data_IF_385205200892
#
_entry.id   IF_385205200892
#
_cell.length_a   1.000
_cell.length_b   1.000
_cell.length_c   1.000
_cell.angle_alpha   90.00
_cell.angle_beta   90.00
_cell.angle_gamma   90.00
#
_symmetry.space_group_name_H-M   'P 1'
#
loop_
_entity.id
_entity.type
_entity.pdbx_description
1 polymer ?
#
# COMPACT_ATOMS: atom_id res chain seq x y z
N UNK A 1 -12.90 -6.88 8.06
CA UNK A 1 -11.32 -6.26 7.67
C UNK A 1 -10.79 -6.97 7.55
N UNK A 2 -10.39 -7.66 8.31
CA UNK A 2 -9.03 -9.14 8.55
C UNK A 2 -9.14 -9.55 7.19
N UNK A 3 -10.06 -10.45 6.54
CA UNK A 3 -10.11 -11.25 5.44
C UNK A 3 -9.62 -10.54 4.27
N UNK A 4 -10.33 -9.15 3.96
CA UNK A 4 -10.18 -8.34 2.76
C UNK A 4 -8.51 -8.02 2.93
N UNK A 5 -7.92 -7.59 4.15
CA UNK A 5 -6.53 -7.10 4.14
C UNK A 5 -5.49 -8.06 3.92
N UNK A 6 -5.71 -9.45 4.49
CA UNK A 6 -5.20 -10.51 4.30
C UNK A 6 -4.69 -10.86 2.59
N UNK A 7 -5.81 -10.61 1.45
CA UNK A 7 -6.10 -11.03 0.45
C UNK A 7 -5.58 -9.84 -0.32
N UNK A 8 -5.40 -8.31 0.33
CA UNK A 8 -5.23 -6.97 -0.27
C UNK A 8 -2.94 -7.55 -0.34
N UNK A 9 -2.51 -8.07 0.92
CA UNK A 9 -1.43 -7.95 1.46
C UNK A 9 -1.09 -8.89 0.49
N UNK A 10 -1.42 -10.22 0.29
CA UNK A 10 -1.18 -11.14 -0.39
C UNK A 10 -1.27 -10.69 -1.67
N UNK A 11 -1.87 -9.65 -2.71
CA UNK A 11 -2.38 -9.86 -3.80
C UNK A 11 -1.13 -8.84 -4.22
N UNK A 12 -0.84 -8.09 -3.22
CA UNK A 12 0.45 -7.01 -3.48
C UNK A 12 1.51 -7.60 -3.88
N UNK A 13 1.95 -8.59 -2.62
CA UNK A 13 2.91 -9.11 -2.80
C UNK A 13 3.25 -10.01 -4.20
N UNK A 14 2.08 -10.94 -4.58
CA UNK A 14 2.03 -11.47 -5.49
C UNK A 14 2.66 -10.82 -6.81
N UNK A 15 1.77 -9.56 -7.13
CA UNK A 15 1.93 -8.64 -8.55
C UNK A 15 3.40 -8.04 -7.88
N UNK A 16 3.96 -7.64 -6.98
CA UNK A 16 5.39 -7.87 -6.61
C UNK A 16 5.98 -8.71 -7.18
N UNK A 17 6.24 -9.86 -6.97
CA UNK A 17 6.61 -11.08 -7.69
C UNK A 17 6.68 -10.91 -9.16
N UNK A 18 5.07 -11.06 -9.53
CA UNK A 18 5.35 -11.28 -11.23
C UNK A 18 5.73 -10.10 -12.01
N UNK A 19 5.66 -8.81 -11.29
CA UNK A 19 5.84 -7.77 -11.79
C UNK A 19 7.62 -7.26 -11.74
N UNK A 20 8.24 -8.22 -11.25
CA UNK A 20 9.62 -8.00 -11.31
C UNK A 20 10.43 -8.87 -12.28
N UNK A 21 10.83 -8.68 -13.07
CA UNK A 21 11.59 -9.49 -14.39
C UNK A 21 12.52 -8.42 -15.25
N UNK A 22 13.80 -9.49 -15.33
CA UNK A 22 14.78 -8.68 -16.08
C UNK A 22 14.80 -8.14 -17.20
N UNK A 23 15.46 -6.51 -16.82
CA UNK A 23 15.21 -5.33 -17.67
C UNK A 23 14.18 -4.60 -17.49
N UNK A 24 12.81 -4.98 -16.04
CA UNK A 24 11.86 -4.03 -15.63
C UNK A 24 12.59 -2.41 -15.72
N UNK A 25 12.34 -1.47 -16.31
CA UNK A 25 12.66 0.06 -16.27
C UNK A 25 11.59 0.53 -14.59
N UNK A 26 10.62 -0.21 -14.13
CA UNK A 26 9.90 0.40 -12.98
C UNK A 26 9.58 -0.57 -12.48
N UNK A 27 9.97 -0.55 -10.88
CA UNK A 27 9.57 -1.70 -9.60
C UNK A 27 8.01 -2.40 -10.41
N UNK A 28 7.78 -3.17 -9.21
CA UNK A 28 6.33 -3.85 -8.81
C UNK A 28 5.27 -3.36 -8.29
N UNK A 29 5.50 -2.46 -7.16
CA UNK A 29 4.85 -1.14 -6.24
C UNK A 29 3.83 -0.40 -6.94
N UNK A 30 4.57 -0.18 -8.44
CA UNK A 30 3.75 0.38 -9.29
C UNK A 30 2.09 -0.33 -9.53
N UNK A 31 2.48 -0.99 -10.15
CA UNK A 31 1.29 -2.51 -10.16
C UNK A 31 0.42 -2.72 -9.17
N UNK A 32 0.83 -2.97 -8.10
CA UNK A 32 0.30 -2.83 -7.05
C UNK A 32 -0.67 -1.36 -6.70
N UNK A 33 0.02 -0.18 -6.72
CA UNK A 33 -0.65 1.24 -6.44
C UNK A 33 -1.80 1.53 -7.75
N UNK A 34 -1.60 1.34 -8.98
CA UNK A 34 -2.23 1.58 -9.68
C UNK A 34 -3.61 0.31 -9.92
N UNK A 35 -3.35 -0.81 -9.75
CA UNK A 35 -4.42 -1.59 -9.60
C UNK A 35 -5.31 -1.40 -8.19
N UNK A 36 -4.77 -1.15 -7.11
CA UNK A 36 -5.28 -0.76 -6.09
C UNK A 36 -6.35 0.46 -6.58
N UNK A 37 -6.20 1.78 -6.97
CA UNK A 37 -6.18 3.07 -7.23
C UNK A 37 -7.51 2.98 -8.22
N UNK A 38 -7.31 1.95 -9.22
CA UNK A 38 -8.92 1.70 -10.02
C UNK A 38 -9.89 0.47 -9.59
N UNK A 39 -9.49 -0.09 -8.35
CA UNK A 39 -10.77 -1.09 -7.77
C UNK A 39 -11.00 -0.68 -6.43
N UNK A 40 -10.38 1.02 -6.18
CA UNK A 40 -10.83 1.96 -4.80
C UNK A 40 -12.08 2.51 -5.98
N UNK A 41 -11.38 3.45 -7.02
CA UNK A 41 -12.44 4.06 -8.24
C UNK A 41 -13.24 3.63 -8.52
N UNK A 42 -13.48 2.73 -8.34
CA UNK A 42 -14.45 1.58 -8.33
C UNK A 42 -15.84 1.21 -7.67
N UNK A 43 -15.03 0.38 -6.60
CA UNK A 43 -15.63 -0.15 -5.67
C UNK A 43 -16.40 1.21 -4.76
N UNK A 44 -15.56 2.33 -4.53
CA UNK A 44 -15.90 3.23 -3.78
C UNK A 44 -17.46 4.38 -4.20
N UNK A 45 -17.04 4.28 -5.89
CA UNK A 45 -18.14 5.03 -6.18
C UNK A 45 -19.54 4.30 -7.01
N UNK A 46 -19.52 2.81 -7.15
CA UNK A 46 -20.79 1.70 -7.37
C UNK A 46 -21.92 1.97 -6.19
N UNK A 47 -22.89 2.68 -6.71
CA UNK A 47 -24.36 3.13 -6.26
C UNK A 47 -25.08 1.71 -5.41
N UNK A 48 -25.42 1.76 -4.19
CA UNK A 48 -25.96 0.40 -3.76
C UNK A 48 -27.10 0.89 -3.23
N UNK A 49 -28.26 0.21 -2.99
CA UNK A 49 -28.95 0.93 -1.89
C UNK A 49 -29.25 -0.03 -0.86
N UNK A 50 -28.13 -0.83 -0.37
CA UNK A 50 -28.45 -2.26 0.40
C UNK A 50 -27.48 -1.56 1.66
N UNK A 51 -27.90 -1.33 2.51
CA UNK A 51 -26.90 -1.01 3.72
C UNK A 51 -25.63 -2.22 4.46
N UNK A 52 -26.00 -3.41 4.52
CA UNK A 52 -24.89 -4.25 3.99
C UNK A 52 -23.89 -4.29 3.26
N UNK A 53 -24.40 -3.97 2.15
CA UNK A 53 -23.13 -3.92 0.77
C UNK A 53 -21.73 -2.52 1.52
N UNK A 54 -22.63 -1.57 2.58
CA UNK A 54 -21.88 -0.55 2.78
C UNK A 54 -20.53 -1.32 3.74
N UNK A 55 -21.00 -2.35 4.38
CA UNK A 55 -19.87 -3.18 5.19
C UNK A 55 -18.84 -4.12 3.83
N UNK A 56 -19.46 -4.10 2.90
CA UNK A 56 -18.61 -4.98 2.03
C UNK A 56 -17.60 -3.85 1.05
N UNK A 57 -18.14 -3.16 1.26
CA UNK A 57 -17.54 -2.00 0.35
C UNK A 57 -16.36 -1.21 1.43
N UNK A 58 -16.45 -1.10 2.60
CA UNK A 58 -15.47 -1.03 3.71
C UNK A 58 -14.58 -1.96 3.26
N UNK A 59 -14.97 -2.80 3.15
CA UNK A 59 -13.90 -4.48 3.34
C UNK A 59 -12.81 -4.02 1.82
N UNK A 60 -13.66 -3.88 0.89
CA UNK A 60 -13.24 -4.12 -0.48
C UNK A 60 -12.47 -2.73 -0.69
N UNK A 61 -12.74 -1.44 0.01
CA UNK A 61 -12.11 -0.54 -0.33
C UNK A 61 -10.96 -0.54 0.70
N UNK A 62 -11.10 0.23 2.33
CA UNK A 62 -10.02 -0.19 3.39
C UNK A 62 -9.25 -1.25 3.50
N UNK A 63 -10.09 -2.16 3.41
CA UNK A 63 -9.09 -3.77 3.65
C UNK A 63 -8.50 -3.91 2.60
N UNK A 64 -8.78 -4.31 1.34
CA UNK A 64 -8.30 -4.81 -0.13
C UNK A 64 -7.64 -4.15 -0.45
N UNK A 65 -8.17 -2.94 -1.15
CA UNK A 65 -7.31 -1.65 -1.93
C UNK A 65 -6.18 -0.84 -1.10
N UNK A 66 -6.77 -0.74 0.58
CA UNK A 66 -6.13 -0.58 1.45
C UNK A 66 -4.91 -0.81 1.98
N UNK A 67 -4.67 -2.20 1.68
CA UNK A 67 -3.60 -3.54 1.87
C UNK A 67 -2.94 -3.82 0.89
N UNK A 68 -3.46 -3.62 -0.43
CA UNK A 68 -2.73 -3.84 -1.83
C UNK A 68 -1.60 -3.03 -2.19
N UNK A 69 -2.24 -1.40 -1.87
CA UNK A 69 -1.50 -0.43 -2.47
C UNK A 69 -0.41 0.16 -1.32
N UNK A 70 0.53 0.34 -1.43
CA UNK A 70 1.82 0.60 -0.15
C UNK A 70 2.25 2.19 -0.62
N UNK A 71 2.10 2.99 0.64
CA UNK A 71 2.98 4.37 0.51
C UNK A 71 4.37 4.53 0.89
N UNK A 72 4.21 3.52 2.21
CA UNK A 72 5.66 3.54 2.94
C UNK A 72 6.55 2.83 1.54
N UNK A 73 5.99 1.88 1.07
CA UNK A 73 7.57 0.91 0.07
C UNK A 73 7.65 2.30 -0.70
N UNK A 74 6.72 2.59 -1.46
CA UNK A 74 6.71 3.90 -2.63
C UNK A 74 7.65 4.67 -2.08
N UNK A 75 7.73 5.27 -0.71
CA UNK A 75 8.70 6.26 -0.29
C UNK A 75 9.94 5.67 -0.61
N UNK A 76 9.92 4.56 -0.01
CA UNK A 76 11.14 3.97 0.93
C UNK A 76 12.39 3.59 -0.90
N UNK A 77 11.37 2.96 -1.87
CA UNK A 77 11.98 3.14 -3.19
C UNK A 77 12.64 4.33 -3.75
N UNK A 78 11.75 5.01 -3.61
CA UNK A 78 12.12 6.84 -4.38
C UNK A 78 13.64 7.05 -3.12
N UNK A 79 13.52 6.75 -2.24
CA UNK A 79 15.24 6.99 -1.56
C UNK A 79 16.35 6.04 -1.94
N UNK A 80 15.67 4.99 -2.26
CA UNK A 80 16.50 3.88 -2.33
C UNK A 80 17.46 4.08 -3.94
N UNK A 81 16.17 4.78 -5.64
CA UNK A 81 16.50 5.03 -6.52
C UNK A 81 17.32 6.40 -6.26
N UNK A 82 17.18 7.16 -4.99
CA UNK A 82 18.50 8.31 -4.81
C UNK A 82 19.93 7.74 -4.54
N UNK A 83 19.82 6.61 -3.40
CA UNK A 83 21.05 6.40 -2.64
C UNK A 83 21.39 5.30 -3.78
N UNK A 84 21.29 4.78 -4.54
CA UNK A 84 21.65 3.68 -4.94
C UNK A 84 23.03 4.33 -6.27
N UNK A 85 22.79 5.57 -6.40
CA UNK A 85 24.22 6.71 -6.61
C UNK A 85 25.62 6.52 -5.72
N UNK A 86 25.65 5.74 -4.61
CA UNK A 86 26.68 5.61 -3.88
C UNK A 86 27.49 4.33 -3.72
N UNK A 87 26.91 3.21 -4.02
CA UNK A 87 27.45 1.78 -4.26
C UNK A 87 27.40 1.60 -5.21
N UNK A 88 28.90 1.60 -5.73
CA UNK A 88 29.36 1.15 -7.60
C UNK A 88 28.97 -0.56 -7.31
N UNK A 89 28.83 -1.62 -7.09
CA UNK A 89 29.34 -2.45 -6.28
C UNK A 89 27.48 -3.52 -6.21
N UNK A 90 26.70 -3.15 -6.10
CA UNK A 90 25.57 -4.03 -5.84
C UNK A 90 24.43 -3.71 -6.18
N UNK A 91 24.02 -3.84 -7.64
CA UNK A 91 23.17 -4.10 -8.30
C UNK A 91 22.23 -5.48 -8.16
N UNK A 92 21.93 -6.28 -6.82
CA UNK A 92 21.24 -7.23 -6.47
C UNK A 92 19.69 -7.11 -6.79
N UNK A 93 19.02 -5.88 -7.23
CA UNK A 93 17.61 -5.97 -7.73
C UNK A 93 17.70 -6.13 -9.74
N UNK A 94 19.16 -6.02 -10.45
CA UNK A 94 19.17 -6.33 -11.57
C UNK A 94 20.82 -6.39 -11.92
N UNK A 95 20.66 -8.26 -12.08
CA UNK A 95 21.71 -8.92 -12.41
C UNK A 95 21.85 -8.44 -13.91
N UNK A 96 23.02 -8.12 -14.30
CA UNK A 96 23.92 -8.45 -15.83
C UNK A 96 22.96 -8.21 -16.76
N UNK A 97 23.22 -6.62 -17.18
CA UNK A 97 24.49 -6.60 -18.60
C UNK A 97 24.32 -5.10 -18.80
N UNK A 98 25.50 -4.11 -18.59
CA UNK A 98 25.48 -3.22 -19.45
C UNK A 98 24.43 -2.29 -18.78
N UNK A 99 24.31 -1.19 -18.32
CA UNK A 99 24.24 0.25 -17.70
C UNK A 99 25.20 0.79 -17.51
N UNK A 100 25.67 1.62 -18.19
CA UNK A 100 26.90 2.36 -17.57
C UNK A 100 26.51 3.16 -16.23
N UNK A 101 27.22 3.25 -15.53
CA UNK A 101 27.77 4.78 -14.61
C UNK A 101 26.89 5.29 -15.07
N UNK A 102 25.62 6.21 -14.65
CA UNK A 102 24.60 7.34 -14.83
C UNK A 102 26.18 8.40 -14.66
N UNK A 103 25.87 9.19 -16.07
CA UNK A 103 26.94 10.01 -16.87
C UNK A 103 27.25 10.95 -15.60
N UNK A 104 26.23 11.22 -14.64
CA UNK A 104 26.71 12.17 -13.79
C UNK A 104 25.71 11.79 -12.07
N UNK A 105 25.97 12.38 -11.20
CA UNK A 105 25.51 12.39 -10.09
C UNK A 105 23.71 12.76 -9.67
N UNK A 106 23.28 13.76 -10.67
CA UNK A 106 22.47 14.35 -10.54
C UNK A 106 20.95 12.83 -11.26
N UNK A 107 21.98 12.39 -12.01
CA UNK A 107 20.53 11.07 -13.10
C UNK A 107 19.91 10.67 -11.21
N UNK A 108 20.43 10.41 -10.49
CA UNK A 108 19.29 9.78 -9.56
C UNK A 108 18.44 10.61 -9.17
N UNK A 109 18.33 11.92 -9.44
CA UNK A 109 17.51 12.71 -8.82
C UNK A 109 16.21 12.66 -9.96
N UNK A 110 17.11 12.73 -11.38
CA UNK A 110 16.10 12.67 -12.28
C UNK A 110 15.39 11.54 -12.07
N UNK A 111 16.05 10.10 -11.69
CA UNK A 111 15.21 8.82 -11.63
C UNK A 111 14.14 9.16 -10.45
N UNK A 112 14.35 9.71 -9.35
CA UNK A 112 12.98 9.93 -8.30
C UNK A 112 12.09 11.04 -8.78
N UNK A 113 12.49 12.07 -9.85
CA UNK A 113 11.34 12.81 -10.16
C UNK A 113 10.69 12.25 -11.37
N UNK A 114 10.86 11.19 -12.32
CA UNK A 114 10.38 10.28 -12.82
C UNK A 114 9.57 9.19 -11.94
N UNK A 115 10.12 8.66 -11.21
CA UNK A 115 9.47 7.65 -10.56
C UNK A 115 8.17 8.30 -9.59
N UNK A 116 8.45 9.27 -9.37
CA UNK A 116 7.32 9.96 -8.53
C UNK A 116 5.86 10.52 -9.49
N UNK A 117 7.01 11.32 -10.06
CA UNK A 117 5.57 11.61 -11.65
C UNK A 117 5.21 10.43 -12.22
N UNK A 118 5.92 9.17 -12.38
CA UNK A 118 4.65 8.22 -12.86
C UNK A 118 3.89 7.28 -12.03
N UNK A 119 4.59 7.20 -10.81
CA UNK A 119 3.97 6.39 -9.76
C UNK A 119 2.26 7.11 -9.18
N UNK A 120 2.67 8.77 -9.48
CA UNK A 120 1.15 9.45 -8.89
C UNK A 120 0.73 9.53 -10.53
N UNK A 121 0.78 9.48 -11.56
CA UNK A 121 0.09 9.88 -12.30
C UNK A 121 -0.43 8.12 -12.89
N UNK A 122 0.02 7.44 -13.00
CA UNK A 122 -0.62 5.96 -12.81
C UNK A 122 -1.68 5.57 -12.10
N UNK A 123 -1.47 6.31 -10.61
CA UNK A 123 -2.22 6.34 -9.64
C UNK A 123 -3.52 6.75 -9.79
N UNK A 124 -3.20 8.02 -10.16
CA UNK A 124 -4.59 8.82 -10.76
C UNK A 124 -5.20 8.24 -12.08
N UNK A 125 -4.57 8.25 -13.12
CA UNK A 125 -5.63 7.43 -14.15
C UNK A 125 -6.02 6.00 -13.79
N UNK A 126 -5.46 4.70 -13.18
CA UNK A 126 -6.32 4.16 -12.91
C UNK A 126 -7.64 4.32 -11.55
N UNK A 127 -7.53 5.31 -10.62
CA UNK A 127 -8.42 5.76 -10.51
C UNK A 127 -9.52 6.49 -11.23
N UNK A 128 -9.10 6.95 -12.02
CA UNK A 128 -9.98 8.03 -12.72
C UNK A 128 -10.54 7.04 -13.59
N UNK A 129 -9.99 5.60 -14.26
CA UNK A 129 -10.65 5.15 -14.90
C UNK A 129 -11.41 3.95 -14.28
N UNK A 130 -11.05 3.89 -12.88
CA UNK A 130 -11.91 2.42 -12.31
C UNK A 130 -13.44 3.86 -11.72
N UNK A 131 -13.45 4.99 -11.51
CA UNK A 131 -14.33 5.83 -11.17
C UNK A 131 -15.29 5.94 -12.88
N UNK A 132 -14.95 6.36 -13.97
CA UNK A 132 -15.53 5.63 -14.80
C UNK A 132 -16.46 4.88 -15.35
N UNK A 133 -15.75 4.07 -14.99
CA UNK A 133 -16.56 2.58 -15.43
C UNK A 133 -17.61 2.23 -13.91
N UNK A 134 -17.53 2.93 -12.64
CA UNK A 134 -18.42 2.76 -11.18
C UNK A 134 -19.88 3.80 -11.85
N UNK A 135 -19.43 5.07 -12.87
CA UNK A 135 -20.17 5.65 -13.33
C UNK A 135 -21.54 5.26 -14.45
N UNK A 136 -20.48 4.21 -15.20
CA UNK A 136 -21.10 3.75 -16.28
C UNK A 136 -22.01 2.42 -15.73
N UNK A 137 -21.57 1.87 -14.99
CA UNK A 137 -22.17 0.67 -14.21
C UNK A 137 -23.60 1.32 -13.73
N UNK A 138 -23.56 2.40 -12.79
CA UNK A 138 -24.50 3.14 -11.92
C UNK A 138 -25.95 4.02 -13.29
N UNK A 139 -25.39 4.36 -14.15
CA UNK A 139 -26.49 5.20 -14.94
C UNK A 139 -27.18 3.60 -15.97
N UNK A 140 -26.53 2.22 -16.02
CA UNK A 140 -26.91 1.26 -16.73
C UNK A 140 -28.40 0.48 -15.69
N UNK A 141 -27.72 1.01 -14.04
CA UNK A 141 -27.87 0.16 -13.12
C UNK A 141 -29.75 1.26 -12.93
N UNK A 142 -29.63 2.48 -12.96
CA UNK A 142 -30.66 3.37 -12.67
C UNK A 142 -31.61 3.04 -14.08
N UNK A 143 -31.02 3.15 -14.87
CA UNK A 143 -31.79 2.98 -16.17
C UNK A 143 -32.88 1.44 -15.90
N UNK A 144 -32.43 0.62 -15.52
CA UNK A 144 -32.86 -0.53 -15.83
C UNK A 144 -33.69 -0.48 -14.30
N UNK A 145 -33.87 0.34 -13.09
CA UNK A 145 -34.49 0.20 -12.10
C UNK A 145 -35.81 1.30 -12.50
N UNK A 146 -36.07 2.24 -13.33
CA UNK A 146 -36.89 3.10 -13.85
C UNK A 146 -37.95 1.77 -14.66
N UNK A 147 -37.70 1.10 -15.55
CA UNK A 147 -38.10 -0.07 -16.08
C UNK A 147 -39.02 -0.87 -14.92
N UNK A 148 -38.48 -1.40 -14.04
CA UNK A 148 -38.32 -2.27 -13.57
C UNK A 148 -39.11 -1.96 -12.09
N UNK A 149 -40.47 -1.76 -12.01
CA UNK A 149 -41.37 -1.52 -11.01
C UNK A 149 -40.71 -1.82 -9.56
N UNK A 150 -40.56 -0.93 -8.46
CA UNK A 150 -39.77 -1.07 -7.39
C UNK A 150 -40.30 -2.91 -6.27
N UNK A 151 -39.04 -3.40 -6.75
CA UNK A 151 -39.16 -5.32 -6.15
C UNK A 151 -38.09 -5.36 -5.53
N UNK A 152 -38.01 -4.53 -4.30
CA UNK A 152 -36.21 -4.87 -3.37
C UNK A 152 -36.90 -4.73 -2.17
N UNK A 153 -37.24 -5.43 -1.47
CA UNK A 153 -37.44 -6.10 -0.20
C UNK A 153 -36.85 -7.22 0.23
N UNK A 154 -36.54 -8.20 -0.90
CA UNK A 154 -36.43 -9.50 -0.29
C UNK A 154 -34.65 -9.61 -0.28
N UNK A 155 -33.85 -9.02 -1.34
CA UNK A 155 -32.40 -9.15 -1.23
C UNK A 155 -31.92 -8.76 -0.36
N UNK A 156 -32.43 -7.90 0.79
CA UNK A 156 -31.55 -7.68 1.82
C UNK A 156 -30.84 -8.48 2.89
N UNK A 157 -31.96 -9.56 3.10
CA UNK A 157 -31.99 -10.66 4.26
C UNK A 157 -30.60 -11.83 3.91
N UNK A 158 -30.40 -11.79 2.51
CA UNK A 158 -29.38 -12.86 2.38
C UNK A 158 -28.34 -12.49 2.46
N UNK A 159 -27.83 -11.44 2.01
CA UNK A 159 -26.35 -10.50 2.18
C UNK A 159 -25.66 -10.65 3.70
N UNK A 160 -26.79 -10.29 4.80
CA UNK A 160 -26.43 -10.23 6.10
C UNK A 160 -25.52 -11.57 6.18
N UNK A 161 -25.86 -12.89 6.46
CA UNK A 161 -25.13 -13.87 6.60
C UNK A 161 -23.99 -14.34 6.52
N UNK A 162 -23.77 -14.12 4.71
CA UNK A 162 -22.98 -13.62 4.09
C UNK A 162 -21.24 -12.98 4.46
N UNK A 163 -22.24 -11.61 4.79
CA UNK A 163 -20.63 -10.79 5.04
C UNK A 163 -20.42 -11.34 6.89
N UNK A 164 -21.11 -12.33 7.72
CA UNK A 164 -20.67 -13.04 8.57
C UNK A 164 -19.81 -14.14 8.50
N UNK A 165 -20.29 -14.52 7.32
CA UNK A 165 -19.20 -15.99 6.99
C UNK A 165 -18.02 -15.29 6.25
N UNK A 166 -17.84 -14.21 5.87
CA UNK A 166 -16.44 -13.72 4.90
C UNK A 166 -15.53 -13.47 6.56
N UNK A 167 -16.41 -12.39 7.37
CA UNK A 167 -15.54 -12.01 8.77
C UNK A 167 -15.14 -13.71 9.27
N UNK A 168 -15.87 -14.63 9.78
CA UNK A 168 -15.33 -15.78 10.38
C UNK A 168 -14.26 -16.47 9.34
N UNK A 169 -14.38 -16.80 8.03
CA UNK A 169 -13.53 -16.82 7.22
C UNK A 169 -12.19 -16.24 7.39
N UNK A 170 -12.09 -14.72 7.46
CA UNK A 170 -11.25 -13.96 7.87
C UNK A 170 -10.22 -14.30 9.46
N UNK A 171 -10.47 -14.70 10.67
CA UNK A 171 -10.26 -15.06 11.59
C UNK A 171 -10.09 -16.38 11.44
N UNK A 172 -10.58 -17.51 10.67
CA UNK A 172 -9.60 -18.53 10.44
C UNK A 172 -8.90 -19.00 9.69
N UNK A 173 -8.59 -18.07 8.08
CA UNK A 173 -7.02 -17.77 7.65
C UNK A 173 -6.17 -16.54 8.47
N UNK A 174 -6.75 -15.92 9.25
CA UNK A 174 -5.42 -15.57 9.98
C UNK A 174 -5.03 -16.48 10.71
N UNK A 175 -5.74 -17.43 11.70
CA UNK A 175 -5.27 -18.21 12.45
C UNK A 175 -4.65 -19.32 11.70
N UNK A 176 -4.87 -19.47 10.41
CA UNK A 176 -3.90 -20.66 9.48
C UNK A 176 -2.74 -19.95 9.35
N UNK A 177 -2.35 -18.58 8.81
CA UNK A 177 -1.06 -17.74 8.92
C UNK A 177 -0.14 -18.07 9.79
N UNK A 178 -0.79 -17.20 11.13
CA UNK A 178 -0.21 -17.85 12.29
C UNK A 178 0.25 -19.40 12.47
N UNK A 179 -0.29 -20.42 12.38
CA UNK A 179 0.31 -22.16 12.17
C UNK A 179 1.19 -21.61 10.95
N UNK A 180 1.24 -21.52 9.84
CA UNK A 180 1.96 -21.70 8.56
C UNK A 180 3.19 -20.61 8.93
N UNK A 181 3.25 -20.02 9.53
CA UNK A 181 4.41 -19.04 10.36
C UNK A 181 5.24 -19.63 10.55
N UNK A 182 4.38 -20.39 11.90
CA UNK A 182 5.78 -21.46 12.72
C UNK A 182 6.01 -22.70 11.66
N UNK A 183 5.16 -23.31 11.34
CA UNK A 183 5.62 -24.30 10.82
C UNK A 183 6.42 -24.37 9.09
N UNK A 184 6.04 -23.79 8.48
CA UNK A 184 6.51 -23.32 7.24
C UNK A 184 7.60 -22.40 7.01
N UNK A 185 8.75 -23.06 7.12
CA UNK A 185 10.42 -22.57 7.13
C UNK A 185 10.31 -21.33 5.57
N UNK A 186 10.03 -21.53 4.77
CA UNK A 186 10.41 -21.85 3.20
C UNK A 186 9.51 -20.57 2.98
N UNK A 187 8.14 -19.94 3.76
CA UNK A 187 7.21 -19.18 2.94
C UNK A 187 7.10 -17.89 4.56
N UNK A 188 7.79 -18.07 5.54
CA UNK A 188 7.70 -17.31 6.35
C UNK A 188 7.84 -15.86 6.30
N UNK A 189 8.53 -15.38 6.08
CA UNK A 189 8.58 -14.01 5.46
C UNK A 189 7.42 -13.58 5.18
N UNK A 190 6.19 -14.18 4.02
CA UNK A 190 5.27 -13.85 3.56
C UNK A 190 4.28 -14.30 4.74
N UNK A 191 4.24 -15.42 5.37
CA UNK A 191 3.14 -16.02 6.35
C UNK A 191 2.95 -14.78 7.49
N UNK A 192 4.28 -14.41 8.01
CA UNK A 192 4.49 -13.54 9.19
C UNK A 192 4.19 -12.16 8.76
N UNK A 193 3.90 -11.82 7.64
CA UNK A 193 3.91 -10.44 7.23
C UNK A 193 2.14 -10.59 6.89
N UNK A 194 1.66 -11.50 6.73
CA UNK A 194 0.02 -11.64 6.70
C UNK A 194 -0.65 -12.06 7.91
N UNK A 195 0.48 -12.42 8.76
CA UNK A 195 -0.04 -12.14 9.96
C UNK A 195 0.04 -10.47 11.05
N UNK A 196 0.62 -9.81 10.28
CA UNK A 196 0.53 -8.80 11.31
C UNK A 196 -0.10 -7.40 10.05
N UNK A 197 -0.72 -7.80 8.91
CA UNK A 197 -1.82 -6.89 7.88
C UNK A 197 -3.14 -7.24 8.36
N UNK A 198 -3.28 -7.65 9.21
CA UNK A 198 -4.92 -7.27 9.80
C UNK A 198 -4.60 -6.45 11.23
N UNK A 199 -3.81 -6.71 12.20
CA UNK A 199 -3.66 -5.53 12.97
C UNK A 199 -2.80 -3.94 12.26
N UNK A 200 -2.27 -3.88 11.45
CA UNK A 200 -1.81 -2.70 10.79
C UNK A 200 -3.28 -1.88 9.86
N UNK A 201 -4.09 -3.04 9.26
CA UNK A 201 -5.24 -2.61 8.59
C UNK A 201 -6.11 -2.14 9.40
N UNK A 202 -5.91 -2.67 10.82
CA UNK A 202 -7.35 -1.79 12.17
C UNK A 202 -6.25 -0.67 12.60
N UNK A 203 -5.48 -1.13 12.44
CA UNK A 203 -4.51 0.55 13.14
C UNK A 203 -4.89 1.41 12.03
N UNK A 204 -4.96 1.29 11.01
CA UNK A 204 -4.59 2.19 9.82
C UNK A 204 -6.29 3.15 9.95
N UNK A 205 -7.23 1.65 10.20
CA UNK A 205 -8.43 2.37 10.46
C UNK A 205 -8.64 3.28 11.38
N UNK A 206 -8.47 2.63 12.53
CA UNK A 206 -9.01 3.78 13.65
C UNK A 206 -8.20 5.10 13.66
N UNK A 207 -6.69 5.35 13.07
CA UNK A 207 -6.31 6.52 13.12
C UNK A 207 -7.04 7.15 12.17
N UNK A 208 -7.91 6.73 10.54
CA UNK A 208 -8.51 7.57 9.82
C UNK A 208 -9.77 7.71 10.85
N UNK A 209 -9.75 7.21 11.30
CA UNK A 209 -11.69 6.88 11.85
C UNK A 209 -11.36 8.21 13.20
N UNK A 210 -10.45 8.40 14.10
CA UNK A 210 -9.91 8.99 15.36
C UNK A 210 -9.87 10.58 14.63
N UNK A 211 -8.75 10.61 13.83
CA UNK A 211 -8.08 11.79 13.66
C UNK A 211 -9.23 12.21 12.18
N UNK A 212 -9.83 12.03 11.72
CA UNK A 212 -10.52 12.59 10.15
C UNK A 212 -12.09 13.03 10.38
N UNK A 213 -12.20 12.34 12.04
CA UNK A 213 -13.35 13.13 12.03
C UNK A 213 -13.54 13.97 13.71
N UNK A 214 -12.84 14.37 13.89
CA UNK A 214 -12.25 15.09 15.21
C UNK A 214 -11.76 16.33 14.78
N UNK A 215 -10.55 16.76 13.38
CA UNK A 215 -9.73 17.69 13.23
C UNK A 215 -10.57 18.27 11.65
N UNK A 216 -11.77 18.88 11.61
CA UNK A 216 -12.55 19.21 10.57
C UNK A 216 -11.90 20.14 9.51
N UNK A 217 -11.01 20.74 10.07
CA UNK A 217 -9.96 22.26 9.31
C UNK A 217 -8.68 20.69 8.60
N UNK A 218 -8.24 20.15 9.45
CA UNK A 218 -7.14 19.58 8.75
C UNK A 218 -7.58 18.02 8.24
N UNK A 219 -8.10 18.18 6.72
CA UNK A 219 -9.06 17.21 6.33
C UNK A 219 -7.49 15.91 6.38
N UNK A 220 -7.95 14.72 6.65
CA UNK A 220 -7.08 13.24 6.34
C UNK A 220 -5.54 12.96 6.90
N UNK A 221 -5.62 13.98 8.29
CA UNK A 221 -4.71 13.75 9.27
C UNK A 221 -4.53 12.22 9.29
N UNK A 222 -5.26 11.33 9.11
CA UNK A 222 -5.43 9.96 9.78
C UNK A 222 -4.92 9.25 9.08
N UNK A 223 -5.03 9.26 7.89
CA UNK A 223 -4.30 8.88 6.82
C UNK A 223 -2.37 9.20 6.70
N UNK A 224 -2.68 10.40 6.79
CA UNK A 224 -0.95 11.33 6.80
C UNK A 224 -0.30 9.97 7.54
N UNK A 225 -1.30 10.34 9.19
CA UNK A 225 -0.28 9.44 10.18
C UNK A 225 0.46 7.89 9.85
N UNK A 226 -0.53 7.27 9.49
CA UNK A 226 -0.34 6.11 9.08
C UNK A 226 0.59 6.09 8.22
N UNK A 227 0.72 6.87 6.68
CA UNK A 227 1.58 6.91 6.14
C UNK A 227 3.63 7.39 6.39
N UNK A 228 3.28 8.02 7.44
CA UNK A 228 3.95 8.55 7.92
C UNK A 228 4.76 7.56 8.82
N UNK A 229 3.85 7.05 9.96
CA UNK A 229 4.52 5.95 10.88
C UNK A 229 4.80 5.08 10.34
N UNK A 230 4.32 4.42 9.23
CA UNK A 230 4.89 3.30 7.64
C UNK A 230 5.78 3.89 7.92
N UNK A 231 6.45 4.68 6.79
CA UNK A 231 7.98 5.09 6.36
C UNK A 231 8.65 5.21 6.97
N UNK A 232 8.53 5.97 8.43
CA UNK A 232 9.68 5.78 9.67
C UNK A 232 9.77 4.47 10.10
N UNK A 233 9.03 3.50 10.37
CA UNK A 233 9.39 1.97 10.32
C UNK A 233 10.27 1.56 9.80
N UNK A 234 9.76 1.56 8.06
CA UNK A 234 10.08 0.64 7.24
C UNK A 234 11.25 1.25 6.69
N UNK A 235 11.67 2.49 7.01
CA UNK A 235 13.35 2.99 6.89
C UNK A 235 14.05 2.47 8.20
N UNK A 236 13.68 2.74 9.24
CA UNK A 236 14.70 1.75 10.28
C UNK A 236 14.86 0.30 10.07
N UNK A 237 13.78 -0.23 9.85
CA UNK A 237 13.80 -2.01 9.57
C UNK A 237 14.81 -2.44 8.87
N UNK A 238 14.90 -1.48 7.35
CA UNK A 238 15.37 -1.46 6.16
C UNK A 238 17.20 -1.29 7.01
N UNK A 239 17.44 -0.60 7.27
CA UNK A 239 18.65 -0.53 8.42
C UNK A 239 19.38 -0.97 8.90
N UNK A 240 18.30 -1.55 9.84
CA UNK A 240 18.43 -2.47 10.93
C UNK A 240 18.70 -4.11 10.21
N UNK A 241 17.77 -4.39 8.90
CA UNK A 241 18.37 -5.99 8.32
C UNK A 241 19.75 -5.55 7.51
N UNK A 242 20.35 -3.68 6.91
CA UNK A 242 21.37 -4.06 6.24
C UNK A 242 22.59 -3.36 7.11
N UNK A 243 22.20 -3.55 8.57
CA UNK A 243 23.22 -3.39 9.13
C UNK A 243 24.42 -4.45 9.36
N UNK A 244 25.83 -4.07 8.93
CA UNK A 244 26.58 -5.29 8.73
C UNK A 244 27.48 -4.43 9.92
N UNK A 245 27.78 -3.59 10.55
CA UNK A 245 28.45 -3.02 11.62
C UNK A 245 28.03 -3.35 13.15
N UNK A 246 26.77 -3.31 13.20
CA UNK A 246 26.40 -3.11 14.89
C UNK A 246 25.96 -4.64 15.53
N UNK A 247 26.21 -4.87 16.33
CA UNK A 247 25.87 -6.36 16.90
C UNK A 247 24.48 -5.92 17.64
N UNK A 248 23.23 -5.19 16.75
CA UNK A 248 22.35 -4.80 17.40
C UNK A 248 21.30 -5.61 17.53
N UNK A 249 21.48 -6.45 16.38
CA UNK A 249 20.09 -7.62 16.76
C UNK A 249 20.90 -8.76 15.74
N UNK A 250 20.83 -9.85 16.43
CA UNK A 250 22.04 -10.68 16.48
C UNK A 250 21.83 -11.11 14.84
N UNK A 251 22.55 -11.47 14.00
CA UNK A 251 22.48 -12.02 12.49
C UNK A 251 21.51 -13.15 12.40
N UNK A 252 21.28 -13.77 12.78
CA UNK A 252 19.65 -14.72 12.93
C UNK A 252 18.86 -14.77 11.24
N UNK A 253 19.18 -15.62 11.24
CA UNK A 253 18.41 -15.53 9.45
C UNK A 253 16.95 -14.98 10.07
N UNK A 254 16.34 -15.86 11.11
CA UNK A 254 15.12 -15.72 11.58
C UNK A 254 14.63 -13.93 11.70
N UNK A 255 15.98 -13.17 12.58
CA UNK A 255 15.29 -11.51 12.74
C UNK A 255 15.60 -10.76 11.40
N UNK A 256 16.29 -11.57 10.59
CA UNK A 256 16.12 -10.53 8.64
C UNK A 256 15.05 -11.10 8.34
N UNK A 257 14.13 -12.46 8.92
CA UNK A 257 13.06 -12.70 8.07
C UNK A 257 12.11 -12.00 8.82
N UNK A 258 12.04 -11.86 10.27
CA UNK A 258 10.81 -11.50 10.62
C UNK A 258 10.81 -9.51 10.36
N UNK A 259 12.20 -8.66 10.19
CA UNK A 259 12.35 -7.60 10.02
C UNK A 259 11.70 -7.44 8.54
N UNK A 260 12.02 -8.31 7.42
CA UNK A 260 11.16 -8.27 6.03
C UNK A 260 9.96 -8.67 6.17
N UNK A 261 9.32 -8.86 6.85
CA UNK A 261 7.92 -9.13 7.15
C UNK A 261 7.11 -8.55 7.28
N UNK A 262 7.90 -7.44 9.04
CA UNK A 262 7.35 -6.02 9.60
C UNK A 262 7.25 -5.35 8.46
N UNK A 263 8.28 -4.90 7.45
CA UNK A 263 8.37 -4.09 6.30
C UNK A 263 7.67 -4.34 5.37
N UNK A 264 7.20 -5.57 4.91
CA UNK A 264 5.95 -6.06 3.97
C UNK A 264 4.74 -6.09 4.26
N UNK A 265 4.60 -6.68 5.34
CA UNK A 265 3.03 -6.79 6.01
C UNK A 265 2.72 -5.60 7.07
N UNK A 266 3.55 -5.35 8.08
CA UNK A 266 2.66 -3.91 8.82
C UNK A 266 2.85 -2.78 8.44
N UNK A 267 4.29 -2.04 7.78
CA UNK A 267 4.65 -0.95 7.17
C UNK A 267 3.58 -0.70 5.50
N UNK A 268 3.56 -1.56 5.02
CA UNK A 268 3.35 -1.77 3.68
C UNK A 268 1.81 -1.57 3.90
N UNK A 269 0.76 -2.62 4.41
CA UNK A 269 -0.72 -2.81 4.66
C UNK A 269 -1.09 -1.18 5.83
N UNK A 270 -0.03 -0.66 6.91
CA UNK A 270 -0.44 0.52 7.87
C UNK A 270 -0.74 1.80 6.88
N UNK A 271 0.21 2.12 5.50
CA UNK A 271 0.73 2.75 4.86
C UNK A 271 -0.60 2.38 3.86
N UNK A 272 -0.86 3.70 2.76
CA UNK A 272 -2.40 3.21 1.63
C UNK A 272 -2.03 4.61 0.21
N UNK A 273 -1.78 4.25 -0.99
CA UNK A 273 -2.15 4.86 -1.91
C UNK A 273 -3.03 5.07 -2.28
N UNK A 274 -3.71 4.17 -2.23
CA UNK A 274 -5.15 4.36 -2.82
C UNK A 274 -6.21 5.17 -2.14
N UNK A 275 -6.05 4.85 -0.69
CA UNK A 275 -6.93 6.09 -0.13
C UNK A 275 -6.62 7.04 0.18
N UNK A 276 -4.90 7.54 -0.35
CA UNK A 276 -4.48 8.83 -0.22
C UNK A 276 -4.63 9.53 -1.56
N UNK A 277 -4.81 8.80 -2.97
CA UNK A 277 -5.44 9.49 -4.59
C UNK A 277 -7.00 9.71 -4.02
N UNK A 278 -8.01 8.99 -3.52
CA UNK A 278 -8.74 9.06 -3.05
C UNK A 278 -9.39 10.28 -2.40
N UNK A 279 -8.60 10.77 -1.41
CA UNK A 279 -8.75 11.91 -0.75
C UNK A 279 -8.30 13.17 -0.95
N UNK A 280 -7.07 12.82 -2.17
CA UNK A 280 -6.77 14.14 -2.98
C UNK A 280 -7.97 14.13 -4.28
N UNK A 281 -8.02 13.59 -4.51
CA UNK A 281 -9.46 14.29 -5.74
C UNK A 281 -10.62 14.68 -5.30
N UNK A 282 -10.75 14.23 -3.45
CA UNK A 282 -11.97 14.84 -3.28
C UNK A 282 -11.84 16.13 -2.26
N UNK A 283 -10.58 16.93 -2.64
CA UNK A 283 -10.03 17.88 -1.94
C UNK A 283 -9.99 18.78 -3.02
N UNK A 284 -10.27 20.43 -2.78
CA UNK A 284 -9.86 21.62 -3.81
C UNK A 284 -8.63 21.36 -4.28
N UNK A 285 -8.04 21.86 -5.38
CA UNK A 285 -7.18 22.10 -6.29
C UNK A 285 -5.92 21.69 -5.23
N UNK A 286 -5.68 23.27 -4.85
CA UNK A 286 -4.40 24.06 -3.76
C UNK A 286 -4.70 23.19 -2.11
N UNK A 287 -5.85 22.66 -2.02
CA UNK A 287 -5.89 21.96 -0.67
C UNK A 287 -5.23 20.62 -1.19
N UNK A 288 -5.64 20.20 -2.41
CA UNK A 288 -4.87 18.26 -2.82
C UNK A 288 -3.28 18.81 -2.96
N UNK A 289 -3.33 19.95 -3.52
CA UNK A 289 -1.33 20.06 -3.87
C UNK A 289 -0.69 20.34 -2.62
N UNK A 290 -1.61 20.90 -1.69
CA UNK A 290 -0.70 21.15 -0.20
C UNK A 290 -0.52 19.79 0.77
N UNK A 291 -1.58 19.25 0.88
CA UNK A 291 -1.61 17.71 1.39
C UNK A 291 -0.84 17.13 0.97
N UNK A 292 -0.58 16.63 -0.81
CA UNK A 292 0.06 15.93 -1.34
C UNK A 292 1.38 15.58 -1.37
N UNK A 293 1.51 17.66 -1.43
CA UNK A 293 3.02 17.71 -1.25
C UNK A 293 4.01 17.16 -0.05
N UNK A 294 2.93 18.28 0.92
CA UNK A 294 3.84 18.06 2.45
C UNK A 294 3.92 16.27 2.74
N UNK A 295 3.00 15.51 2.61
CA UNK A 295 2.55 14.08 2.69
C UNK A 295 4.29 13.43 1.84
N UNK A 296 4.06 13.54 0.60
CA UNK A 296 5.37 13.36 0.20
C UNK A 296 7.12 13.59 0.47
N UNK A 297 6.64 14.97 0.63
CA UNK A 297 7.95 15.79 1.04
C UNK A 297 8.46 15.39 2.61
N UNK A 298 7.65 15.58 3.38
CA UNK A 298 7.86 15.01 4.81
C UNK A 298 8.56 13.57 4.96
N UNK A 299 7.63 12.39 4.13
CA UNK A 299 7.93 11.07 4.42
C UNK A 299 9.43 10.82 3.60
N UNK A 300 8.77 11.50 2.48
CA UNK A 300 11.02 11.47 1.62
C UNK A 300 11.79 11.82 2.35
N UNK A 301 11.99 13.16 2.86
CA UNK A 301 13.16 13.69 3.65
C UNK A 301 13.01 12.89 5.44
N UNK A 302 12.43 12.38 5.80
CA UNK A 302 12.62 11.43 7.06
C UNK A 302 12.98 10.76 6.95
N UNK A 303 12.57 9.55 5.31
CA UNK A 303 12.82 8.58 5.09
C UNK A 303 14.76 7.92 4.21
N UNK A 304 15.19 9.53 4.00
CA UNK A 304 16.02 10.04 3.06
C UNK A 304 17.47 10.17 4.06
N UNK A 305 16.53 10.82 5.25
CA UNK A 305 17.20 10.83 6.96
C UNK A 305 18.04 9.85 7.32
N UNK A 306 16.88 9.09 7.62
CA UNK A 306 16.97 7.69 8.76
C UNK A 306 18.43 6.42 7.48
N UNK A 307 18.05 6.23 6.51
CA UNK A 307 18.45 5.25 5.45
C UNK A 307 20.27 5.89 4.89
N UNK A 308 19.82 7.35 4.47
CA UNK A 308 21.09 8.34 3.98
C UNK A 308 22.18 8.31 4.94
N UNK A 309 21.75 8.45 6.25
CA UNK A 309 22.88 8.56 7.35
C UNK A 309 23.66 7.60 7.76
N UNK A 310 22.34 6.38 7.62
CA UNK A 310 23.87 4.98 7.65
C UNK A 310 24.45 4.54 6.21
N UNK A 311 23.72 5.21 5.11
CA UNK A 311 24.75 4.84 3.92
C UNK A 311 26.13 5.71 3.93
N UNK A 312 25.54 6.88 4.42
CA UNK A 312 26.78 7.78 4.53
C UNK A 312 27.96 7.27 5.43
N UNK A 313 27.72 6.88 6.54
CA UNK A 313 28.44 6.43 7.53
C UNK A 313 29.28 5.11 7.68
N UNK A 314 28.25 3.56 7.25
CA UNK A 314 28.88 2.47 6.90
C UNK A 314 29.14 2.27 5.62
N UNK A 315 27.66 2.62 4.58
CA UNK A 315 27.44 1.85 3.20
C UNK A 315 26.28 1.11 3.64
N UNK A 316 25.41 0.52 2.47
CA UNK A 316 24.50 -0.16 2.52
C UNK A 316 25.09 -1.34 1.56
#
# INVERSE_FOLDING_TARGET
LCFFSILGSLSRLGVGHLACYNNSYISGIIWSNFLSCFLMGLFKFIKTDIKHINLLRLGMTTGYCGSFSSFSSLILEAVLLTLSMTNKENNLIFNDNAYNSYPNKAYGLLNLVLFIIAQFSLSFSGYLFGLSIANEINNRLSKRNDLSGNKSSNKQRRLAPFLIVLELFGIIFWIVFIFLSIFEKSWRHVTVANCFAPLACYLRYILSFYFNNKFAHVKFLGTFLANLIATILISIFIVLNRSSGFNLIGKSFINCQMLVALSDGFCAVLSTVSTFILELHSQTFLDALTYGSISIIVCFLLSFAIIGSYNWTIGL
#
